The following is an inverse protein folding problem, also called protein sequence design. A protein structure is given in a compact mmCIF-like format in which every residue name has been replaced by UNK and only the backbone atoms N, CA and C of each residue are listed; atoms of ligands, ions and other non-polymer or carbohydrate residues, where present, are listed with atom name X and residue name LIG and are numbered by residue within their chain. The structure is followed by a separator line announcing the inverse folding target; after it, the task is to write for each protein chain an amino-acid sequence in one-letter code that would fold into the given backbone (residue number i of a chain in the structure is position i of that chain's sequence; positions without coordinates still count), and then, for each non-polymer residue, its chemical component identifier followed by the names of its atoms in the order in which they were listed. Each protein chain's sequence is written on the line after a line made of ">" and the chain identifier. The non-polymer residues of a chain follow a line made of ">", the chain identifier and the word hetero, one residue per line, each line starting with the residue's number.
data_IF_244961750255
#
_entry.id   IF_244961750255
#
_cell.length_a   1.000
_cell.length_b   1.000
_cell.length_c   1.000
_cell.angle_alpha   90.00
_cell.angle_beta   90.00
_cell.angle_gamma   90.00
#
_symmetry.space_group_name_H-M   'P 1'
#
loop_
_entity.id
_entity.type
_entity.pdbx_description
1 polymer ?
#
# COMPACT_ATOMS: atom_id res chain seq x y z
N UNK A 1 0.29 5.72 15.69
CA UNK A 1 0.69 7.76 15.82
C UNK A 1 -0.47 8.07 14.93
N UNK A 2 -0.91 9.06 15.38
CA UNK A 2 -2.29 9.86 14.34
C UNK A 2 -1.95 10.71 14.07
N UNK A 3 -2.92 11.51 12.82
CA UNK A 3 -3.05 12.97 12.53
C UNK A 3 -4.63 12.95 11.88
N UNK A 4 -4.87 14.05 12.77
CA UNK A 4 -6.75 14.75 12.21
C UNK A 4 -6.45 15.25 11.33
N UNK A 5 -7.28 14.91 10.25
CA UNK A 5 -7.55 15.38 8.70
C UNK A 5 -8.91 16.03 8.67
N UNK A 6 -8.68 17.53 8.15
CA UNK A 6 -9.97 18.64 8.01
C UNK A 6 -10.68 18.38 6.74
N UNK A 7 -11.42 18.35 6.17
CA UNK A 7 -12.24 17.94 4.52
C UNK A 7 -11.87 19.45 3.72
N UNK A 8 -10.58 19.70 4.03
CA UNK A 8 -9.70 20.33 3.03
C UNK A 8 -9.14 20.26 2.21
N UNK A 9 -8.66 20.07 0.48
CA UNK A 9 -7.30 19.68 0.13
C UNK A 9 -5.86 20.37 0.70
N UNK A 10 -5.80 21.39 0.87
CA UNK A 10 -4.52 21.48 1.96
C UNK A 10 -3.90 20.50 2.87
N UNK A 11 -4.76 19.59 3.38
CA UNK A 11 -4.32 19.09 4.47
C UNK A 11 -3.99 17.50 3.82
N UNK A 12 -3.71 17.22 2.05
CA UNK A 12 -3.20 16.14 1.76
C UNK A 12 -1.44 16.92 2.05
N UNK A 13 -1.14 17.89 1.33
CA UNK A 13 0.28 18.68 1.58
C UNK A 13 0.61 18.60 3.30
N UNK A 14 0.01 18.42 4.08
CA UNK A 14 -0.13 18.51 5.68
C UNK A 14 0.37 16.89 6.09
N UNK A 15 -0.19 16.16 5.36
CA UNK A 15 -0.48 14.94 5.71
C UNK A 15 1.01 14.30 5.32
N UNK A 16 1.12 14.02 4.07
CA UNK A 16 2.46 13.76 3.79
C UNK A 16 4.02 14.71 4.46
N UNK A 17 3.91 15.76 4.99
CA UNK A 17 5.22 16.54 5.76
C UNK A 17 4.78 15.94 7.24
N UNK A 18 3.82 15.58 7.23
CA UNK A 18 4.00 14.77 9.00
C UNK A 18 4.25 12.88 8.43
N UNK A 19 3.84 12.96 7.60
CA UNK A 19 4.52 11.27 7.60
C UNK A 19 5.90 11.51 7.18
N UNK A 20 6.69 12.09 6.62
CA UNK A 20 8.32 12.05 6.28
C UNK A 20 8.68 12.53 7.55
N UNK A 21 8.57 13.11 8.36
CA UNK A 21 8.70 14.04 9.41
C UNK A 21 8.83 12.50 10.78
N UNK A 22 7.75 11.46 10.74
CA UNK A 22 7.52 10.37 11.31
C UNK A 22 8.76 9.16 10.95
N UNK A 23 8.83 9.05 9.41
CA UNK A 23 9.77 8.17 9.23
C UNK A 23 11.25 8.46 9.18
N UNK A 24 11.63 9.80 9.60
CA UNK A 24 12.99 10.05 9.44
C UNK A 24 13.11 10.11 11.13
N UNK A 25 12.13 10.27 11.84
CA UNK A 25 12.24 9.89 13.43
C UNK A 25 11.96 7.74 13.94
N UNK A 26 11.69 7.76 13.08
CA UNK A 26 11.62 5.73 13.08
C UNK A 26 13.06 5.12 12.22
N UNK A 27 14.45 5.83 11.98
CA UNK A 27 15.24 5.10 11.58
C UNK A 27 15.02 4.68 9.61
N UNK A 28 13.90 5.48 8.73
CA UNK A 28 13.39 4.94 7.67
C UNK A 28 14.27 6.15 6.89
N UNK A 29 15.30 5.95 6.06
CA UNK A 29 15.76 7.26 5.61
C UNK A 29 14.71 7.22 4.11
N UNK A 30 15.19 8.85 3.99
CA UNK A 30 14.22 9.43 2.69
C UNK A 30 14.46 9.12 1.66
N UNK A 31 15.26 8.52 1.07
CA UNK A 31 16.00 7.92 0.31
C UNK A 31 15.34 6.38 -0.41
N UNK A 32 15.04 5.70 1.23
CA UNK A 32 14.00 4.68 0.84
C UNK A 32 12.87 4.00 -0.30
N UNK A 33 13.19 3.45 -0.90
CA UNK A 33 12.00 3.52 -1.72
C UNK A 33 10.46 2.77 -0.97
N UNK A 34 10.42 1.99 0.20
CA UNK A 34 9.11 2.42 1.00
C UNK A 34 8.95 3.53 1.67
N UNK A 35 9.66 4.40 2.06
CA UNK A 35 9.12 6.08 2.11
C UNK A 35 8.34 6.45 1.13
N UNK A 36 9.00 6.43 -0.02
CA UNK A 36 8.69 7.79 -0.81
C UNK A 36 6.87 6.60 -1.28
N UNK A 37 6.96 4.88 -1.25
CA UNK A 37 5.93 4.27 -1.36
C UNK A 37 4.52 4.87 -0.24
N UNK A 38 5.29 5.08 0.97
CA UNK A 38 4.60 4.90 2.14
C UNK A 38 3.94 6.39 1.94
N UNK A 39 4.62 7.43 1.64
CA UNK A 39 4.52 8.94 1.14
C UNK A 39 2.84 9.40 0.47
N UNK A 40 3.16 8.32 -0.82
CA UNK A 40 1.96 8.00 -1.60
C UNK A 40 0.98 7.68 -1.48
N UNK A 41 1.10 6.31 -0.81
CA UNK A 41 -0.09 6.23 -0.54
C UNK A 41 -1.18 7.06 0.60
N UNK A 42 -0.55 7.61 1.39
CA UNK A 42 -0.53 8.36 2.39
C UNK A 42 -1.55 9.54 1.66
N UNK A 43 -0.87 10.24 0.62
CA UNK A 43 -1.66 11.06 -0.61
C UNK A 43 -2.96 10.60 -1.08
N UNK A 44 -2.64 9.54 -1.77
CA UNK A 44 -4.04 8.93 -2.03
C UNK A 44 -5.01 8.55 -0.98
N UNK A 45 -4.81 7.86 -0.02
CA UNK A 45 -5.66 7.59 0.91
C UNK A 45 -6.59 8.96 1.73
N UNK A 46 -5.63 10.09 1.56
CA UNK A 46 -5.68 11.13 2.34
C UNK A 46 -7.14 11.98 1.07
N UNK A 47 -6.35 11.97 -0.03
CA UNK A 47 -7.04 12.85 -1.25
C UNK A 47 -8.62 11.79 -1.45
N UNK A 48 -8.56 10.48 -0.91
CA UNK A 48 -10.02 9.76 -1.20
C UNK A 48 -10.86 10.30 0.04
N UNK A 49 -10.49 10.41 1.18
CA UNK A 49 -10.98 10.81 2.07
C UNK A 49 -11.21 11.99 2.07
N UNK A 50 -10.50 13.40 1.75
CA UNK A 50 -10.87 14.59 1.68
C UNK A 50 -11.68 15.09 0.70
N UNK A 51 -11.76 14.49 -0.56
CA UNK A 51 -12.00 15.19 -1.94
C UNK A 51 -13.16 14.57 -1.70
N UNK A 52 -13.33 13.02 -1.42
CA UNK A 52 -14.76 12.21 -2.00
C UNK A 52 -15.82 12.34 -1.02
N UNK A 53 -15.50 12.56 0.01
CA UNK A 53 -16.75 12.23 1.49
C UNK A 53 -16.97 13.72 1.92
N UNK A 54 -15.36 14.36 1.61
CA UNK A 54 -15.87 15.78 2.50
C UNK A 54 -16.35 15.85 4.02
N UNK A 55 -15.79 14.61 4.39
CA UNK A 55 -15.79 14.41 5.56
C UNK A 55 -14.45 14.33 6.68
N UNK A 56 -14.36 14.87 8.02
CA UNK A 56 -13.00 14.88 8.51
C UNK A 56 -12.65 13.20 8.57
N UNK A 57 -11.68 13.49 8.81
CA UNK A 57 -10.88 11.62 8.76
C UNK A 57 -9.88 11.86 9.63
N UNK A 58 -9.21 10.63 10.05
CA UNK A 58 -7.93 10.15 11.00
C UNK A 58 -6.86 9.64 9.96
N UNK A 59 -5.67 9.85 10.01
CA UNK A 59 -4.73 9.11 9.28
C UNK A 59 -4.36 8.47 10.77
N UNK A 60 -3.69 7.27 10.79
CA UNK A 60 -3.00 6.46 11.48
C UNK A 60 -2.06 5.85 10.85
N UNK A 61 -0.61 5.55 11.33
CA UNK A 61 0.68 5.11 10.99
C UNK A 61 0.87 4.23 12.34
N UNK A 62 1.33 3.43 11.71
CA UNK A 62 2.45 2.67 12.63
C UNK A 62 3.48 2.16 12.12
N UNK A 63 4.66 2.29 12.62
CA UNK A 63 6.01 2.54 11.98
C UNK A 63 6.89 1.42 13.00
N UNK A 64 7.90 0.61 12.75
CA UNK A 64 8.77 0.19 13.67
C UNK A 64 9.51 1.08 14.24
N UNK A 65 10.00 0.38 15.66
CA UNK A 65 11.22 1.28 16.40
C UNK A 65 12.43 1.18 15.31
N UNK A 66 13.52 1.96 15.71
CA UNK A 66 14.51 2.44 14.79
C UNK A 66 15.30 0.81 14.94
N UNK A 67 15.09 0.18 16.02
CA UNK A 67 16.38 -1.10 15.92
C UNK A 67 15.85 -2.39 15.37
N UNK A 68 14.61 -2.72 15.12
CA UNK A 68 13.50 -3.40 14.72
C UNK A 68 12.93 -2.66 13.38
N UNK A 69 13.86 -2.15 12.37
CA UNK A 69 13.11 -1.26 11.40
C UNK A 69 13.27 -2.36 10.15
N UNK A 70 14.43 -2.90 9.88
CA UNK A 70 14.73 -4.24 9.10
C UNK A 70 13.62 -4.89 8.94
N UNK A 71 13.48 -5.51 7.64
CA UNK A 71 12.51 -6.70 7.93
C UNK A 71 10.77 -6.40 8.71
N UNK A 72 10.82 -5.23 9.05
CA UNK A 72 9.33 -5.06 10.02
C UNK A 72 8.42 -4.00 8.72
N UNK A 73 6.99 -4.34 9.06
CA UNK A 73 5.81 -4.25 8.27
C UNK A 73 5.52 -2.72 8.63
N UNK A 74 5.44 -1.77 8.06
CA UNK A 74 4.84 -0.16 8.25
C UNK A 74 3.05 0.04 7.80
N UNK A 75 2.47 0.07 8.86
CA UNK A 75 1.20 0.27 8.45
C UNK A 75 0.28 1.62 8.18
N UNK A 76 -0.54 1.71 7.52
CA UNK A 76 -1.25 3.18 6.95
C UNK A 76 -2.86 2.53 7.32
N UNK A 77 -3.68 3.81 8.05
CA UNK A 77 -4.77 3.23 8.39
C UNK A 77 -5.49 4.78 8.08
N UNK A 78 -6.48 4.97 7.49
CA UNK A 78 -7.17 6.10 7.18
C UNK A 78 -8.65 5.80 7.60
N UNK A 79 -9.52 6.66 8.47
CA UNK A 79 -10.45 6.58 8.68
C UNK A 79 -11.46 7.91 8.38
N UNK A 80 -12.54 7.88 8.13
CA UNK A 80 -14.03 8.63 7.84
C UNK A 80 -14.72 8.72 8.18
N UNK A 81 -15.65 9.27 8.27
CA UNK A 81 -17.09 9.70 8.90
C UNK A 81 -18.21 9.25 7.67
N UNK A 82 -17.57 8.45 6.64
CA UNK A 82 -18.26 8.08 5.80
C UNK A 82 -18.55 6.34 5.31
N UNK A 83 -19.43 6.09 5.61
CA UNK A 83 -19.51 4.25 5.38
C UNK A 83 -19.88 3.61 3.94
N UNK A 84 -19.82 4.67 2.97
CA UNK A 84 -19.99 4.40 1.64
C UNK A 84 -18.40 3.63 1.19
N UNK A 85 -18.63 2.40 0.81
CA UNK A 85 -17.74 1.31 0.26
C UNK A 85 -16.75 2.39 -0.91
N UNK A 86 -15.00 1.77 -0.54
CA UNK A 86 -14.40 2.49 -1.39
C UNK A 86 -14.55 2.11 -3.13
N UNK A 87 -14.99 2.34 -3.89
CA UNK A 87 -14.94 1.91 -5.14
C UNK A 87 -13.45 2.10 -6.19
N UNK A 88 -13.25 0.87 -6.30
CA UNK A 88 -12.41 1.42 -7.38
C UNK A 88 -12.90 1.94 -8.47
N UNK A 89 -12.25 3.74 -9.03
CA UNK A 89 -12.73 3.73 -10.55
C UNK A 89 -11.58 3.57 -11.47
N UNK A 90 -12.02 2.71 -12.28
CA UNK A 90 -11.51 3.06 -13.74
C UNK A 90 -11.44 4.41 -13.99
N UNK A 91 -10.06 5.24 -14.13
CA UNK A 91 -9.95 6.34 -14.96
C UNK A 91 -9.84 6.05 -16.20
N UNK A 92 -10.75 6.01 -17.35
CA UNK A 92 -10.86 6.63 -18.43
C UNK A 92 -9.28 7.66 -18.82
N UNK A 93 -8.79 7.41 -19.83
CA UNK A 93 -7.22 8.42 -20.24
C UNK A 93 -7.30 9.56 -19.53
N UNK A 94 -8.22 10.49 -19.66
CA UNK A 94 -8.41 11.59 -19.40
C UNK A 94 -9.08 11.99 -18.38
N UNK A 95 -9.50 11.30 -17.28
CA UNK A 95 -10.31 11.49 -16.31
C UNK A 95 -8.21 11.39 -15.14
N UNK A 96 -8.73 12.56 -14.52
CA UNK A 96 -7.63 13.07 -13.31
C UNK A 96 -7.80 12.44 -11.88
N UNK A 97 -8.99 11.54 -11.83
CA UNK A 97 -9.36 11.07 -10.95
C UNK A 97 -9.59 9.93 -10.90
N UNK A 98 -9.56 9.07 -9.75
CA UNK A 98 -10.29 6.94 -9.96
C UNK A 98 -9.19 6.10 -9.53
N UNK A 99 -7.74 6.59 -9.46
CA UNK A 99 -6.48 5.67 -9.53
C UNK A 99 -6.34 5.45 -8.26
N UNK A 100 -6.71 5.94 -7.48
CA UNK A 100 -6.12 6.01 -5.79
C UNK A 100 -6.39 4.55 -5.40
N UNK A 101 -7.54 4.17 -5.91
CA UNK A 101 -7.13 2.66 -5.17
C UNK A 101 -6.63 1.69 -5.49
N UNK A 102 -6.39 1.50 -7.07
CA UNK A 102 -5.26 1.25 -8.15
C UNK A 102 -4.09 1.25 -7.07
N UNK A 103 -3.62 2.32 -7.12
CA UNK A 103 -1.77 2.53 -6.68
C UNK A 103 -2.03 2.02 -5.40
N UNK A 104 -2.80 2.10 -4.47
CA UNK A 104 -2.82 1.17 -3.01
C UNK A 104 -2.84 0.09 -3.59
N UNK A 105 -3.60 -0.96 -4.70
CA UNK A 105 -3.58 -2.11 -5.11
C UNK A 105 -1.97 -2.82 -5.16
N UNK A 106 -1.81 -1.56 -6.53
CA UNK A 106 0.00 -2.00 -7.26
C UNK A 106 0.62 -1.29 -6.21
N UNK A 107 0.85 -0.98 -5.04
CA UNK A 107 2.18 -0.66 -4.22
C UNK A 107 2.08 -0.86 -2.98
N UNK A 108 0.81 -1.35 -2.30
CA UNK A 108 1.00 -2.25 -1.29
C UNK A 108 0.88 -3.32 -1.35
N UNK A 109 1.46 -4.52 -0.16
CA UNK A 109 1.70 -5.47 0.08
C UNK A 109 0.75 -6.28 0.60
N UNK A 110 0.08 -5.85 1.26
CA UNK A 110 -1.41 -6.18 1.86
C UNK A 110 -2.25 -4.77 2.37
N UNK A 111 -3.30 -4.93 1.56
CA UNK A 111 -4.35 -3.58 1.74
C UNK A 111 -5.73 -3.99 2.11
N UNK A 112 -6.52 -3.55 2.73
CA UNK A 112 -8.30 -4.14 2.58
C UNK A 112 -8.74 -2.27 3.53
N UNK A 113 -10.77 -3.17 3.62
CA UNK A 113 -10.94 -1.95 3.99
C UNK A 113 -12.04 -2.51 4.99
N UNK A 114 -13.03 -1.69 6.30
CA UNK A 114 -13.44 -2.24 6.55
C UNK A 114 -14.53 -1.35 7.18
N UNK A 115 -16.14 -1.13 7.75
CA UNK A 115 -17.03 -0.30 7.88
C UNK A 115 -16.26 -0.51 9.88
N UNK A 116 -16.80 1.11 10.42
CA UNK A 116 -16.32 1.21 11.46
C UNK A 116 -17.51 2.47 11.76
N UNK A 117 -18.55 1.97 12.85
CA UNK A 117 -19.21 2.65 13.11
C UNK A 117 -20.10 2.84 11.76
N UNK A 118 -20.20 4.81 11.71
CA UNK A 118 -21.11 5.28 11.08
C UNK A 118 -20.22 5.69 9.76
N UNK A 119 -18.73 5.24 9.51
CA UNK A 119 -17.49 5.44 8.90
C UNK A 119 -17.09 4.29 8.27
N UNK A 120 -15.87 4.48 7.92
CA UNK A 120 -15.00 3.33 7.23
C UNK A 120 -13.68 3.91 7.70
N UNK A 121 -12.72 2.00 7.53
CA UNK A 121 -11.73 2.41 7.46
C UNK A 121 -10.81 1.96 6.02
N UNK A 122 -10.04 2.47 5.81
CA UNK A 122 -9.23 1.70 5.30
C UNK A 122 -7.89 1.69 5.62
N UNK A 123 -6.96 0.82 4.90
CA UNK A 123 -5.96 0.15 5.61
C UNK A 123 -4.90 -0.20 4.55
N UNK A 124 -3.79 -0.01 4.95
CA UNK A 124 -2.38 -1.00 3.92
C UNK A 124 -1.44 -1.22 4.71
N UNK A 125 0.05 -1.81 4.33
CA UNK A 125 0.66 -2.40 5.07
C UNK A 125 1.86 -2.67 3.81
N UNK A 126 2.87 -1.92 4.26
CA UNK A 126 4.36 -1.74 3.72
C UNK A 126 5.71 -2.75 4.03
N UNK A 127 5.91 -3.69 3.11
CA UNK A 127 6.96 -4.88 4.53
C UNK A 127 8.50 -3.70 3.77
N UNK A 128 9.17 -4.02 4.71
CA UNK A 128 10.71 -3.13 4.41
C UNK A 128 11.55 -3.80 4.04
N UNK A 129 11.66 -4.25 2.70
CA UNK A 129 12.71 -5.06 2.63
C UNK A 129 13.83 -4.95 2.70
N UNK A 130 14.81 -5.83 3.77
CA UNK A 130 16.29 -5.19 4.23
C UNK A 130 16.64 -5.37 2.91
N UNK A 131 17.75 -4.53 3.26
CA UNK A 131 18.73 -4.36 1.75
C UNK A 131 19.40 -5.87 1.72
N UNK A 132 19.29 -6.18 0.64
CA UNK A 132 19.52 -7.44 0.21
C UNK A 132 21.17 -7.09 -0.37
N UNK A 133 22.05 -8.18 0.81
CA UNK A 133 23.49 -8.10 0.35
C UNK A 133 23.91 -8.89 -1.24
N UNK A 134 23.14 -8.65 -2.15
CA UNK A 134 23.61 -8.82 -3.25
C UNK A 134 23.88 -7.60 -4.27
N UNK A 135 24.54 -7.14 -4.03
CA UNK A 135 25.12 -6.04 -4.80
C UNK A 135 26.80 -6.71 -4.65
N UNK A 136 27.02 -7.55 -5.64
CA UNK A 136 28.12 -8.80 -5.52
C UNK A 136 28.38 -9.72 -6.72
N UNK A 137 27.70 -9.66 -7.76
CA UNK A 137 28.21 -10.92 -9.11
C UNK A 137 27.89 -10.10 -9.86
N UNK A 138 29.19 -9.64 -10.22
CA UNK A 138 29.86 -8.77 -11.90
C UNK A 138 28.49 -9.27 -12.73
N UNK A 139 28.13 -8.63 -13.86
CA UNK A 139 27.73 -8.76 -15.35
C UNK A 139 29.24 -9.06 -16.54
N UNK A 140 29.02 -10.49 -16.41
CA UNK A 140 30.18 -10.95 -17.26
C UNK A 140 29.91 -12.57 -18.22
N UNK A 141 29.50 -11.56 -19.69
CA UNK A 141 30.04 -12.70 -20.90
C UNK A 141 28.74 -13.43 -21.37
N UNK A 142 27.81 -12.91 -22.40
CA UNK A 142 26.69 -13.69 -23.47
C UNK A 142 26.68 -14.93 -23.39
N UNK A 143 25.79 -15.10 -23.81
CA UNK A 143 25.63 -16.36 -24.34
C UNK A 143 23.97 -16.47 -25.03
N UNK A 144 23.43 -16.21 -26.32
CA UNK A 144 22.31 -16.64 -27.37
C UNK A 144 22.20 -17.97 -27.30
N UNK A 145 20.34 -18.10 -27.38
CA UNK A 145 19.89 -19.71 -27.79
C UNK A 145 18.92 -20.74 -26.77
N UNK A 146 18.15 -21.05 -27.06
CA UNK A 146 17.09 -20.49 -27.64
C UNK A 146 15.59 -21.25 -26.91
N UNK A 147 14.66 -20.17 -27.21
CA UNK A 147 12.99 -20.87 -26.65
C UNK A 147 12.78 -22.62 -27.32
N UNK A 148 12.02 -22.89 -26.65
CA UNK A 148 11.51 -24.31 -27.14
C UNK A 148 9.72 -24.41 -26.78
N UNK A 149 9.14 -24.79 -27.87
CA UNK A 149 7.74 -24.85 -28.21
C UNK A 149 6.50 -25.47 -26.96
N UNK A 150 5.48 -25.09 -27.02
CA UNK A 150 4.35 -25.78 -26.35
C UNK A 150 3.87 -27.31 -26.55
N UNK A 151 3.80 -27.56 -25.43
CA UNK A 151 3.30 -29.00 -25.01
C UNK A 151 2.30 -29.24 -24.02
N UNK A 152 1.13 -29.93 -24.24
CA UNK A 152 -0.09 -29.41 -23.49
C UNK A 152 -0.29 -31.01 -22.42
N UNK A 153 -0.92 -30.94 -21.34
CA UNK A 153 -2.14 -31.76 -20.72
C UNK A 153 -1.30 -32.87 -19.53
N UNK A 154 -1.79 -32.52 -18.28
CA UNK A 154 -2.43 -33.35 -17.69
C UNK A 154 -1.07 -34.20 -16.63
N UNK A 155 -1.53 -34.11 -15.02
CA UNK A 155 -2.48 -35.04 -14.33
C UNK A 155 -2.38 -34.30 -12.64
N UNK A 156 -3.32 -34.81 -12.19
CA UNK A 156 -3.38 -35.01 -10.44
C UNK A 156 -2.60 -35.23 -9.71
N UNK A 157 -2.04 -34.45 -8.59
CA UNK A 157 -1.42 -34.89 -7.15
C UNK A 157 -1.66 -34.10 -6.39
N UNK A 158 -2.12 -34.59 -5.29
CA UNK A 158 -2.61 -33.57 -4.17
C UNK A 158 -1.93 -33.73 -3.25
N UNK A 159 -1.24 -32.88 -2.05
CA UNK A 159 -0.64 -32.65 -1.02
C UNK A 159 -1.16 -31.40 -0.47
N UNK A 160 -1.47 -30.79 0.67
CA UNK A 160 -1.41 -31.67 2.21
C UNK A 160 -0.56 -30.59 3.11
N UNK A 161 -1.35 -29.30 3.70
CA UNK A 161 -0.92 -28.80 4.54
C UNK A 161 -0.70 -27.37 4.19
N UNK A 162 -1.15 -26.47 4.42
CA UNK A 162 -0.67 -24.92 5.21
C UNK A 162 -1.56 -24.20 5.37
N UNK A 163 -2.27 -23.77 6.57
CA UNK A 163 -3.26 -22.81 6.92
C UNK A 163 -2.52 -21.61 6.79
N UNK A 164 -3.65 -21.02 5.39
CA UNK A 164 -3.36 -20.15 4.45
C UNK A 164 -4.66 -19.17 4.89
N UNK A 165 -3.57 -18.09 5.95
CA UNK A 165 -4.51 -16.88 5.79
C UNK A 165 -4.68 -16.80 4.58
N UNK A 166 -6.55 -16.88 4.04
CA UNK A 166 -7.08 -16.88 3.26
C UNK A 166 -7.15 -15.44 2.82
N UNK A 167 -7.10 -14.77 1.71
CA UNK A 167 -6.90 -13.11 1.33
C UNK A 167 -8.75 -12.96 1.09
N UNK A 168 -9.09 -11.93 1.47
CA UNK A 168 -10.57 -11.47 1.25
C UNK A 168 -10.52 -10.93 0.03
N UNK A 169 -10.69 -11.42 -1.05
CA UNK A 169 -11.26 -10.90 -2.50
C UNK A 169 -12.65 -10.31 -2.03
N UNK A 170 -12.58 -8.84 -2.23
CA UNK A 170 -13.90 -8.40 -2.68
C UNK A 170 -15.30 -8.94 -2.97
N UNK A 171 -16.30 -8.62 -2.66
CA UNK A 171 -17.26 -8.28 -3.34
C UNK A 171 -17.38 -7.03 -3.05
N UNK A 172 -17.66 -6.07 -4.23
CA UNK A 172 -18.29 -5.03 -3.97
C UNK A 172 -19.73 -4.86 -4.66
N UNK A 173 -21.02 -4.61 -4.21
CA UNK A 173 -22.54 -4.75 -4.25
C UNK A 173 -23.26 -4.22 -5.43
#
# INVERSE_FOLDING_TARGET
>A
MQLEIRPDPAEVGRARKWTRSRLAGSGIGADEPVAETLVLLVSELVTNAVVHTGCPAVLWLSLPEPETAEGATLRLEVTDACSRAPVPRWADGDATGGRGLALVDGLADRWGWSVEGDGKRIWCELDRCAPSDDAGAEQGGGARCPEPAFGTHGSYGTYGGFEGFEGFAYEAV
#
